data_IF_513340811499
#
_entry.id   IF_513340811499
#
_cell.length_a   1.000
_cell.length_b   1.000
_cell.length_c   1.000
_cell.angle_alpha   90.00
_cell.angle_beta   90.00
_cell.angle_gamma   90.00
#
_symmetry.space_group_name_H-M   'P 1'
#
loop_
_entity.id
_entity.type
_entity.pdbx_description
1 polymer ?
#
# COMPACT_ATOMS: atom_id res chain seq x y z
N UNK A 1 15.94 -9.62 -5.52
CA UNK A 1 15.76 -8.23 -5.64
C UNK A 1 17.45 -7.97 -4.96
N UNK A 2 17.72 -6.75 -5.92
CA UNK A 2 19.58 -5.96 -5.37
C UNK A 2 19.14 -5.05 -4.91
N UNK A 3 20.09 -4.13 -3.79
CA UNK A 3 19.59 -3.29 -3.69
C UNK A 3 20.71 -2.58 -3.25
N UNK A 4 21.02 -1.29 -3.90
CA UNK A 4 22.46 -0.25 -3.43
C UNK A 4 22.19 0.61 -2.32
N UNK A 5 22.33 0.40 -1.10
CA UNK A 5 22.25 1.35 -0.39
C UNK A 5 20.32 1.47 -0.14
N UNK A 6 19.17 2.65 -0.27
CA UNK A 6 17.98 2.26 -0.72
C UNK A 6 17.26 2.17 -1.22
N UNK A 7 18.19 2.06 -2.80
CA UNK A 7 17.54 2.28 -3.91
C UNK A 7 18.04 0.57 -4.57
N UNK A 8 16.80 0.34 -5.16
CA UNK A 8 16.74 -0.98 -6.32
C UNK A 8 17.56 -0.69 -7.75
N UNK A 9 18.45 -1.51 -7.58
CA UNK A 9 19.14 -1.40 -8.57
C UNK A 9 19.00 -2.15 -9.94
N UNK A 10 19.09 -3.63 -9.76
CA UNK A 10 18.26 -4.97 -10.28
C UNK A 10 17.50 -5.78 -9.39
N UNK A 11 16.89 -6.94 -10.32
CA UNK A 11 16.11 -8.26 -9.54
C UNK A 11 15.18 -8.42 -10.98
N UNK A 12 14.09 -9.32 -10.06
CA UNK A 12 12.67 -9.91 -10.54
C UNK A 12 11.98 -9.28 -9.73
N UNK A 13 10.97 -8.16 -10.46
CA UNK A 13 9.88 -8.13 -9.29
C UNK A 13 8.36 -8.79 -9.84
N UNK A 14 7.65 -9.55 -9.37
CA UNK A 14 6.30 -9.74 -10.10
C UNK A 14 5.39 -8.53 -9.54
N UNK A 15 4.70 -8.79 -10.26
CA UNK A 15 3.31 -7.06 -9.93
C UNK A 15 2.42 -7.60 -9.63
N UNK A 16 1.99 -7.15 -8.24
CA UNK A 16 0.77 -7.43 -7.39
C UNK A 16 -0.22 -7.35 -7.72
N UNK A 17 -0.44 -5.57 -7.99
CA UNK A 17 -1.70 -4.89 -8.46
C UNK A 17 -2.14 -5.44 -10.03
N UNK A 18 -1.07 -5.49 -10.96
CA UNK A 18 -1.30 -5.56 -11.95
C UNK A 18 -1.02 -6.71 -12.68
N UNK A 19 -0.63 -7.76 -12.46
CA UNK A 19 0.41 -8.79 -12.99
C UNK A 19 1.19 -9.04 -13.31
N UNK A 20 1.75 -10.11 -13.97
CA UNK A 20 2.91 -10.28 -14.84
C UNK A 20 4.15 -10.02 -13.87
N UNK A 21 5.18 -9.61 -14.69
CA UNK A 21 6.88 -9.01 -13.87
C UNK A 21 7.50 -8.52 -14.51
N UNK A 22 8.61 -7.76 -13.71
CA UNK A 22 9.67 -6.61 -14.92
C UNK A 22 11.20 -6.84 -14.10
N UNK A 23 11.83 -6.66 -15.02
CA UNK A 23 13.24 -6.74 -14.39
C UNK A 23 13.60 -5.19 -14.46
N UNK A 24 13.10 -3.97 -14.96
CA UNK A 24 13.42 -3.00 -14.98
C UNK A 24 13.05 -2.32 -13.81
N UNK A 25 14.05 -1.91 -13.25
CA UNK A 25 13.79 -0.83 -11.94
C UNK A 25 13.28 0.76 -12.03
N UNK A 26 13.11 0.70 -13.60
CA UNK A 26 12.65 2.47 -13.84
C UNK A 26 11.34 2.25 -14.09
N UNK A 27 10.92 1.03 -13.95
CA UNK A 27 9.22 0.57 -13.88
C UNK A 27 8.72 0.24 -12.23
N UNK A 28 9.74 0.00 -11.64
CA UNK A 28 9.14 -0.02 -10.25
C UNK A 28 9.09 1.10 -8.92
N UNK A 29 7.69 1.12 -8.33
CA UNK A 29 8.10 2.17 -7.20
C UNK A 29 7.89 1.61 -5.79
N UNK A 30 8.20 1.90 -5.17
CA UNK A 30 8.05 1.60 -3.52
C UNK A 30 6.95 1.89 -2.88
N UNK A 31 5.52 1.17 -2.72
CA UNK A 31 4.23 1.96 -2.96
C UNK A 31 4.22 1.61 -1.14
N UNK A 32 3.05 2.78 -0.46
CA UNK A 32 3.04 2.63 0.88
C UNK A 32 1.43 1.78 0.39
N UNK A 33 0.58 1.04 0.97
CA UNK A 33 -0.24 -0.06 0.88
C UNK A 33 -1.60 0.90 0.86
N UNK A 34 -1.34 1.28 2.52
CA UNK A 34 -2.33 2.87 2.66
C UNK A 34 -1.14 3.99 2.76
N UNK A 35 -1.82 4.90 1.63
CA UNK A 35 -0.99 6.10 1.83
C UNK A 35 -1.24 6.86 2.81
N UNK A 36 0.26 7.42 2.86
CA UNK A 36 0.28 8.09 4.28
C UNK A 36 -0.89 9.53 4.35
N UNK A 37 -1.13 10.15 3.16
CA UNK A 37 -1.96 11.21 3.61
C UNK A 37 -3.26 10.44 3.50
N UNK A 38 -3.81 9.35 3.46
CA UNK A 38 -4.77 8.70 3.57
C UNK A 38 -5.00 8.74 5.30
N UNK A 39 -3.89 8.23 5.55
CA UNK A 39 -3.50 7.60 6.93
C UNK A 39 -4.00 9.17 8.20
N UNK A 40 -3.07 10.39 7.32
CA UNK A 40 -2.90 11.35 8.46
C UNK A 40 -4.69 12.20 8.06
N UNK A 41 -5.84 11.72 7.11
CA UNK A 41 -7.39 12.20 7.09
C UNK A 41 -7.78 10.80 8.22
N UNK A 42 -7.44 9.98 8.87
CA UNK A 42 -8.07 8.99 9.47
C UNK A 42 -7.62 8.96 10.59
N UNK A 43 -6.82 9.75 11.27
CA UNK A 43 -6.18 9.63 12.83
C UNK A 43 -4.82 9.55 12.89
N UNK A 44 -4.25 9.16 11.98
CA UNK A 44 -2.84 9.69 11.63
C UNK A 44 -2.30 11.15 12.18
N UNK A 45 -2.72 11.98 12.07
CA UNK A 45 -2.78 13.18 12.71
C UNK A 45 -2.11 13.42 13.73
N UNK A 46 -2.98 12.86 14.44
CA UNK A 46 -2.77 13.21 15.95
C UNK A 46 -1.75 12.41 16.45
N UNK A 47 -0.52 10.99 15.80
CA UNK A 47 -0.06 10.13 16.26
C UNK A 47 1.07 11.00 16.73
N UNK A 48 2.40 10.96 16.90
CA UNK A 48 3.40 11.09 17.70
C UNK A 48 4.19 11.18 16.50
N UNK A 49 5.54 12.04 16.59
CA UNK A 49 6.05 11.88 15.22
C UNK A 49 7.09 10.71 14.91
N UNK A 50 7.71 9.96 16.05
CA UNK A 50 7.71 8.55 15.98
C UNK A 50 6.82 7.80 15.45
N UNK A 51 5.46 7.48 15.98
CA UNK A 51 4.68 6.44 15.11
C UNK A 51 4.75 7.06 13.82
N UNK A 52 4.79 7.95 13.52
CA UNK A 52 4.34 8.74 12.13
C UNK A 52 5.82 7.99 11.18
N UNK A 53 6.51 8.20 11.75
CA UNK A 53 7.86 7.62 11.07
C UNK A 53 8.02 5.99 11.11
N UNK A 54 7.19 5.25 12.09
CA UNK A 54 7.27 4.09 12.38
C UNK A 54 6.32 3.57 11.13
N UNK A 55 4.52 4.52 11.04
CA UNK A 55 4.03 3.96 9.97
C UNK A 55 4.71 3.71 8.60
N UNK A 56 5.28 5.09 8.35
CA UNK A 56 5.95 5.25 7.07
C UNK A 56 6.97 4.24 6.67
N UNK A 57 7.80 3.43 7.76
CA UNK A 57 8.79 2.44 7.43
C UNK A 57 8.23 1.13 7.75
N UNK A 58 7.45 0.86 8.13
CA UNK A 58 6.35 -0.21 8.17
C UNK A 58 6.84 -1.36 7.05
N UNK A 59 7.38 -2.27 7.21
CA UNK A 59 7.56 -3.06 5.70
C UNK A 59 5.99 -3.73 5.35
N UNK A 60 5.08 -3.71 6.01
CA UNK A 60 4.22 -4.55 6.11
C UNK A 60 3.56 -3.41 5.22
N UNK A 61 3.54 -1.65 5.64
CA UNK A 61 2.44 -1.37 4.60
C UNK A 61 3.43 -0.74 3.49
N UNK A 62 4.58 -1.76 2.76
CA UNK A 62 5.69 -0.98 1.52
C UNK A 62 5.21 -2.07 0.52
N UNK A 63 5.47 -2.24 -0.47
CA UNK A 63 5.46 -2.82 -1.55
C UNK A 63 5.72 -2.70 -2.95
N UNK A 64 6.85 -3.27 -3.62
CA UNK A 64 6.97 -2.92 -4.76
C UNK A 64 6.26 -3.13 -5.99
N UNK A 65 5.73 -2.33 -6.62
CA UNK A 65 5.00 -2.11 -7.54
C UNK A 65 4.86 -1.53 -8.76
N UNK A 66 4.51 -1.56 -9.41
CA UNK A 66 4.47 -1.12 -11.15
C UNK A 66 4.30 0.47 -10.75
N UNK A 67 5.11 1.26 -11.36
CA UNK A 67 4.82 2.95 -11.28
C UNK A 67 3.60 3.40 -11.81
N UNK A 68 3.15 2.32 -12.89
CA UNK A 68 1.65 2.92 -13.78
C UNK A 68 0.79 2.75 -13.02
N UNK A 69 0.75 1.46 -12.26
CA UNK A 69 -0.39 1.43 -10.93
C UNK A 69 -0.66 1.72 -9.67
N UNK A 70 0.70 2.58 -9.20
CA UNK A 70 1.14 3.35 -8.20
C UNK A 70 0.54 4.81 -8.52
N UNK A 71 0.53 5.01 -9.65
CA UNK A 71 -0.07 6.49 -10.32
C UNK A 71 -1.29 6.51 -10.02
N UNK A 72 -1.97 5.31 -11.02
CA UNK A 72 -3.47 5.24 -10.53
C UNK A 72 -4.03 5.07 -9.50
N UNK A 73 -3.46 4.46 -8.62
CA UNK A 73 -3.66 3.99 -6.78
C UNK A 73 -3.67 6.01 -6.36
N UNK A 74 -2.91 6.01 -6.32
CA UNK A 74 -2.65 7.55 -5.46
C UNK A 74 -3.21 7.21 -4.28
N UNK A 75 -3.74 8.60 -3.40
CA UNK A 75 -3.69 8.63 -2.38
C UNK A 75 -5.13 8.50 -1.75
N UNK A 76 -5.90 7.31 -2.73
CA UNK A 76 -7.53 7.59 -2.08
C UNK A 76 -7.42 5.57 -1.60
N UNK A 77 -8.54 5.55 -0.39
CA UNK A 77 -8.66 4.17 0.17
C UNK A 77 -9.39 2.99 -0.71
N UNK A 78 -9.48 2.23 -0.08
CA UNK A 78 -9.78 1.13 -1.07
C UNK A 78 -11.79 1.20 -1.37
N UNK A 79 -11.97 2.14 -0.85
CA UNK A 79 -13.65 1.88 -1.76
C UNK A 79 -13.11 2.70 -2.88
N UNK A 80 -12.56 3.28 -3.21
CA UNK A 80 -12.41 4.17 -4.11
C UNK A 80 -10.85 3.82 -5.41
N UNK A 81 -10.43 2.99 -5.19
CA UNK A 81 -9.45 2.07 -5.71
C UNK A 81 -9.04 0.38 -5.56
N UNK A 82 -8.94 -0.61 -6.28
CA UNK A 82 -8.56 -1.98 -5.98
C UNK A 82 -7.88 -2.23 -7.19
N UNK A 83 -6.71 -3.12 -6.86
CA UNK A 83 -5.74 -3.61 -7.82
C UNK A 83 -6.66 -4.63 -8.78
N UNK A 84 -5.82 -4.79 -9.84
CA UNK A 84 -6.88 -5.78 -10.91
C UNK A 84 -6.82 -7.42 -10.32
N UNK A 85 -5.64 -7.39 -9.88
CA UNK A 85 -5.92 -8.82 -9.08
C UNK A 85 -4.96 -8.67 -7.60
N UNK A 86 -5.37 -10.00 -6.97
CA UNK A 86 -4.98 -9.79 -5.65
C UNK A 86 -5.74 -9.21 -4.68
N UNK A 87 -6.80 -8.56 -4.98
CA UNK A 87 -8.01 -7.93 -4.13
C UNK A 87 -8.16 -8.11 -3.04
N UNK A 88 -8.17 -9.33 -2.39
CA UNK A 88 -8.22 -10.48 -1.07
C UNK A 88 -7.05 -9.72 -0.27
N UNK A 89 -5.64 -10.24 -0.88
CA UNK A 89 -4.70 -9.96 -0.08
C UNK A 89 -4.15 -8.31 -0.21
N UNK A 90 -4.27 -7.86 -0.69
CA UNK A 90 -4.86 -5.99 -0.77
C UNK A 90 -5.66 -5.65 0.33
N UNK A 91 -6.93 -6.17 0.16
CA UNK A 91 -7.75 -5.88 1.45
C UNK A 91 -7.38 -6.44 3.12
N UNK A 92 -6.62 -7.44 3.04
CA UNK A 92 -6.15 -8.35 4.32
C UNK A 92 -4.81 -7.13 4.63
N UNK A 93 -4.47 -6.23 3.96
CA UNK A 93 -3.67 -5.75 4.35
C UNK A 93 -3.98 -4.62 4.89
N UNK A 94 -4.61 -3.74 4.15
CA UNK A 94 -5.26 -2.69 4.72
C UNK A 94 -6.15 -3.19 5.66
N UNK A 95 -6.72 -4.11 6.34
CA UNK A 95 -7.05 -4.39 7.40
C UNK A 95 -6.17 -4.73 8.69
N UNK A 96 -5.01 -5.66 8.36
CA UNK A 96 -4.13 -5.77 9.19
C UNK A 96 -3.47 -4.43 9.74
N UNK A 97 -3.09 -3.20 8.91
CA UNK A 97 -2.57 -2.25 9.19
C UNK A 97 -3.51 -1.36 9.82
N UNK A 98 -4.54 -1.16 9.49
CA UNK A 98 -5.76 -0.46 10.38
C UNK A 98 -5.86 -0.73 12.26
N UNK A 99 -5.97 -2.15 12.42
CA UNK A 99 -6.10 -2.84 13.51
C UNK A 99 -4.73 -2.06 14.25
N UNK A 100 -3.41 -2.42 13.64
CA UNK A 100 -2.20 -2.21 14.42
C UNK A 100 -2.15 -0.60 14.43
N UNK A 101 -2.48 -0.29 13.82
CA UNK A 101 -2.54 1.44 13.61
C UNK A 101 -3.51 2.20 14.30
N UNK A 102 -4.43 1.52 14.47
CA UNK A 102 -5.86 2.62 14.82
C UNK A 102 -6.41 3.53 13.95
N UNK A 103 -6.37 3.00 13.15
CA UNK A 103 -7.17 4.41 12.15
C UNK A 103 -8.59 4.13 11.93
N UNK A 104 -9.02 5.10 11.64
CA UNK A 104 -10.36 5.67 11.56
C UNK A 104 -11.46 5.55 10.17
N UNK A 105 -12.05 4.43 10.43
CA UNK A 105 -12.47 3.82 8.77
C UNK A 105 -14.10 4.17 8.70
N UNK A 106 -14.60 4.22 7.50
CA UNK A 106 -15.89 4.37 7.43
C UNK A 106 -16.69 3.51 7.09
N UNK A 107 -17.86 3.06 6.75
CA UNK A 107 -19.25 2.12 6.62
C UNK A 107 -18.35 1.72 5.35
N UNK A 108 -18.39 2.83 4.14
CA UNK A 108 -17.78 2.59 2.58
C UNK A 108 -16.63 1.44 2.72
N UNK A 109 -15.60 2.30 3.64
CA UNK A 109 -14.32 1.38 3.39
C UNK A 109 -14.21 0.03 3.76
N UNK A 110 -14.50 -0.64 5.41
CA UNK A 110 -14.88 -1.59 5.73
C UNK A 110 -15.85 -2.54 4.61
N UNK A 111 -17.15 -2.10 3.92
CA UNK A 111 -17.44 -2.66 2.56
C UNK A 111 -16.37 -3.03 1.65
N UNK A 112 -15.96 -2.67 1.33
CA UNK A 112 -15.17 -2.35 0.40
C UNK A 112 -13.91 -3.39 0.40
N UNK A 113 -13.29 -3.52 1.44
CA UNK A 113 -12.68 -4.28 2.05
C UNK A 113 -13.38 -6.04 2.26
N UNK A 114 -13.99 -5.65 3.13
CA UNK A 114 -14.94 -7.14 3.30
C UNK A 114 -14.97 -8.25 1.49
N UNK A 115 -16.00 -7.24 1.19
CA UNK A 115 -16.17 -7.35 -0.38
C UNK A 115 -14.77 -7.90 -1.33
N UNK A 116 -13.75 -7.09 -0.99
CA UNK A 116 -12.73 -8.03 -1.96
C UNK A 116 -12.23 -9.57 -1.82
N UNK A 117 -12.81 -9.94 -0.54
CA UNK A 117 -11.89 -11.55 -0.08
C UNK A 117 -13.91 -12.40 -0.58
N UNK A 118 -14.62 -11.81 -0.82
CA UNK A 118 -15.81 -12.84 -1.40
C UNK A 118 -15.70 -13.53 -2.39
#
# INVERSE_FOLDING_TARGET
MSLDGCRVVSGLWNLPYSGGSTTSANQIDIDHIIPLKWAHGHGGDRWSDARKKAFANDPENLMATSSSANRSKGAIGPDQWMPAINKCSYAQRWEGLIEKYGLVTTTGEIVAIDRACE
#
